data_IF_188721484857
#
_entry.id   IF_188721484857
#
_cell.length_a   1.000
_cell.length_b   1.000
_cell.length_c   1.000
_cell.angle_alpha   90.00
_cell.angle_beta   90.00
_cell.angle_gamma   90.00
#
_symmetry.space_group_name_H-M   'P 1'
#
loop_
_entity.id
_entity.type
_entity.pdbx_description
1 polymer ?
#
# COMPACT_ATOMS: atom_id res chain seq x y z
N UNK A 1 7.54 10.09 9.38
CA UNK A 1 7.57 8.81 9.65
C UNK A 1 7.56 7.98 8.50
N UNK A 2 8.29 6.94 8.30
CA UNK A 2 8.43 5.98 6.72
C UNK A 2 7.07 4.94 7.57
N UNK A 3 6.48 4.71 5.95
CA UNK A 3 5.81 3.64 5.97
C UNK A 3 6.30 1.89 6.37
N UNK A 4 5.18 1.28 7.17
CA UNK A 4 6.19 -0.01 7.42
C UNK A 4 6.22 -1.02 6.20
N UNK A 5 7.39 -1.89 6.13
CA UNK A 5 7.83 -2.54 5.44
C UNK A 5 6.71 -2.92 4.34
N UNK A 6 5.40 -3.87 4.61
CA UNK A 6 4.56 -4.04 3.68
C UNK A 6 3.23 -3.18 3.25
N UNK A 7 3.23 -2.01 4.00
CA UNK A 7 2.56 -0.58 3.11
C UNK A 7 2.91 -0.20 2.15
N UNK A 8 4.57 -0.43 2.37
CA UNK A 8 5.68 0.53 1.05
C UNK A 8 5.09 -0.59 0.21
N UNK A 9 5.70 -1.81 -0.02
CA UNK A 9 5.47 -2.79 -0.76
C UNK A 9 4.44 -2.84 -1.38
N UNK A 10 3.30 -3.18 -1.24
CA UNK A 10 1.59 -2.63 -1.79
C UNK A 10 1.77 -1.01 -2.52
N UNK A 11 2.12 -0.36 -1.76
CA UNK A 11 2.25 1.21 -2.32
C UNK A 11 3.27 1.02 -3.65
N UNK A 12 4.19 0.43 -3.41
CA UNK A 12 5.26 0.54 -4.69
C UNK A 12 4.56 -0.47 -5.73
N UNK A 13 3.92 -1.76 -5.42
CA UNK A 13 3.50 -2.49 -6.45
C UNK A 13 2.43 -1.92 -7.38
N UNK A 14 1.20 -0.98 -6.41
CA UNK A 14 0.43 -0.19 -6.48
C UNK A 14 0.55 0.81 -8.22
N UNK A 15 1.43 1.75 -7.28
CA UNK A 15 1.67 3.07 -8.39
C UNK A 15 2.97 3.40 -8.64
N UNK A 16 3.94 2.46 -8.24
CA UNK A 16 5.44 2.55 -9.78
C UNK A 16 4.98 1.19 -10.08
N UNK A 17 4.56 0.20 -10.15
CA UNK A 17 4.37 -0.74 -11.08
C UNK A 17 2.77 -1.08 -11.41
N UNK A 18 2.16 -0.09 -11.30
CA UNK A 18 1.13 -0.03 -11.95
C UNK A 18 0.37 -1.70 -11.94
N UNK A 19 0.70 -2.31 -10.91
CA UNK A 19 -0.24 -4.02 -10.69
C UNK A 19 -1.18 -3.65 -10.12
N UNK A 20 -2.21 -4.51 -10.64
CA UNK A 20 -3.90 -4.93 -10.67
C UNK A 20 -3.56 -5.20 -8.53
N UNK A 21 -4.88 -5.11 -7.84
CA UNK A 21 -5.15 -5.67 -6.86
C UNK A 21 -4.82 -6.81 -6.34
N UNK A 22 -5.06 -7.95 -7.36
CA UNK A 22 -5.26 -9.18 -7.75
C UNK A 22 -3.84 -9.71 -7.89
N UNK A 23 -3.21 -8.88 -8.84
CA UNK A 23 -1.46 -9.40 -8.94
C UNK A 23 -0.82 -8.81 -7.58
N UNK A 24 -1.24 -8.08 -7.05
CA UNK A 24 -0.02 -7.69 -5.48
C UNK A 24 -0.59 -8.84 -5.06
N UNK A 25 -1.57 -9.27 -4.50
CA UNK A 25 -1.94 -10.56 -3.32
C UNK A 25 -0.98 -11.51 -3.83
N UNK A 26 -0.96 -12.01 -5.09
CA UNK A 26 -0.44 -12.85 -5.65
C UNK A 26 1.35 -12.94 -5.12
N UNK A 27 1.86 -11.39 -5.55
CA UNK A 27 3.09 -11.40 -4.78
C UNK A 27 3.30 -11.41 -4.06
N UNK A 28 2.72 -10.86 -2.89
CA UNK A 28 2.43 -10.59 -1.43
C UNK A 28 1.96 -11.44 -0.54
N UNK A 29 1.58 -12.68 -1.01
CA UNK A 29 1.07 -13.71 -0.74
C UNK A 29 -0.37 -13.43 0.34
N UNK A 30 -1.06 -12.94 -0.14
CA UNK A 30 -2.05 -12.49 1.09
C UNK A 30 -3.68 -12.27 -0.27
N UNK A 31 -4.40 -12.08 0.64
CA UNK A 31 -6.04 -11.98 0.02
C UNK A 31 -5.98 -10.78 -0.78
N UNK A 32 -6.78 -10.39 -1.40
CA UNK A 32 -6.89 -8.75 -2.03
C UNK A 32 -7.50 -8.34 -1.23
N UNK A 33 -8.90 -8.13 -0.40
CA UNK A 33 -8.86 -7.90 0.76
C UNK A 33 -7.98 -6.86 1.80
N UNK A 34 -6.93 -7.67 2.11
CA UNK A 34 -5.47 -7.54 3.13
C UNK A 34 -4.74 -6.57 2.13
N UNK A 35 -4.62 -6.69 0.52
CA UNK A 35 -3.93 -5.51 0.05
C UNK A 35 -4.39 -4.08 0.02
N UNK A 36 -5.62 -4.51 -0.50
CA UNK A 36 -6.68 -3.18 -0.05
C UNK A 36 -6.44 -2.43 1.21
N UNK A 37 -6.77 -3.27 2.67
CA UNK A 37 -6.48 -2.93 3.92
C UNK A 37 -4.93 -2.06 3.96
N UNK A 38 -3.76 -2.97 3.59
CA UNK A 38 -2.56 -2.48 3.67
C UNK A 38 -2.89 -1.20 2.93
N UNK A 39 -3.05 -1.12 1.03
CA UNK A 39 -3.47 0.45 0.72
C UNK A 39 -3.68 1.52 1.48
N UNK A 40 -5.15 0.85 1.98
CA UNK A 40 -6.37 2.43 2.88
C UNK A 40 -5.03 2.69 3.86
N UNK A 41 -4.62 1.77 4.87
CA UNK A 41 -3.50 2.23 6.02
C UNK A 41 -1.95 2.56 5.36
N UNK A 42 -1.97 2.59 4.31
CA UNK A 42 -0.77 3.08 3.41
C UNK A 42 -1.20 5.34 3.19
N UNK A 43 -1.90 4.85 2.53
CA UNK A 43 -2.82 6.29 2.09
C UNK A 43 -2.89 7.39 3.21
N UNK A 44 -3.42 6.83 4.41
CA UNK A 44 -3.99 7.41 5.77
C UNK A 44 -2.50 8.06 6.47
N UNK A 45 -1.75 7.15 6.76
CA UNK A 45 -0.51 7.31 7.06
C UNK A 45 0.72 8.47 6.17
N UNK A 46 0.28 8.29 4.60
CA UNK A 46 0.65 9.42 3.72
C UNK A 46 0.22 11.10 3.84
N UNK A 47 -1.12 10.60 3.73
CA UNK A 47 -2.10 12.01 4.18
C UNK A 47 -1.47 12.75 5.42
N UNK A 48 -1.16 12.51 6.52
CA UNK A 48 -1.16 13.15 8.16
C UNK A 48 0.25 13.23 7.65
N UNK A 49 1.57 12.67 6.97
CA UNK A 49 2.91 13.02 6.94
C UNK A 49 2.86 14.48 5.47
N UNK A 50 2.03 13.99 4.75
CA UNK A 50 2.02 15.25 3.58
C UNK A 50 0.89 16.72 4.06
N UNK A 51 -0.17 16.62 5.15
CA UNK A 51 -1.07 17.57 6.08
C UNK A 51 0.37 18.21 6.93
N UNK A 52 1.04 19.19 6.09
CA UNK A 52 1.98 19.97 6.52
C UNK A 52 1.26 21.24 7.46
N UNK A 53 1.01 21.66 8.99
CA UNK A 53 0.94 23.01 8.84
C UNK A 53 2.22 23.96 8.69
#
# INVERSE_FOLDING_TARGET
RPLPKRRRAAVALRYLADLSTAEIAQIMGISEGAVGAHLHKARESLRKALEVE
#
